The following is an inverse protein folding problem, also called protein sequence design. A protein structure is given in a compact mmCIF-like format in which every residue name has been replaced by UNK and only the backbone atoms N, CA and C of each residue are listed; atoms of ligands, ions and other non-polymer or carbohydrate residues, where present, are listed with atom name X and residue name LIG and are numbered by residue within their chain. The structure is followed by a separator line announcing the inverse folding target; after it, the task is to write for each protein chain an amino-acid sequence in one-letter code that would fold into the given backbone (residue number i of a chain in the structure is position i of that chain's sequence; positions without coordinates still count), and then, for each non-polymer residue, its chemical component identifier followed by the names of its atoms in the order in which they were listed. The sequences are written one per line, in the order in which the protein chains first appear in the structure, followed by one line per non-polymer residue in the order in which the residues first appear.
data_IF_034710306156
#
_entry.id   IF_034710306156
#
_cell.length_a   1.000
_cell.length_b   1.000
_cell.length_c   1.000
_cell.angle_alpha   90.00
_cell.angle_beta   90.00
_cell.angle_gamma   90.00
#
_symmetry.space_group_name_H-M   'P 1'
#
loop_
_entity.id
_entity.type
_entity.pdbx_description
1 polymer ?
#
# COMPACT_ATOMS: atom_id res chain seq x y z
N UNK A 1 20.67 -8.06 -10.91
CA UNK A 1 19.29 -7.77 -11.74
C UNK A 1 18.44 -8.62 -11.07
N UNK A 2 17.57 -7.81 -10.51
CA UNK A 2 16.02 -7.84 -9.82
C UNK A 2 15.14 -8.11 -10.58
N UNK A 3 13.94 -9.13 -9.77
CA UNK A 3 13.43 -10.00 -10.89
C UNK A 3 12.00 -9.24 -10.98
N UNK A 4 10.96 -9.54 -12.04
CA UNK A 4 9.09 -8.73 -11.77
C UNK A 4 8.81 -8.93 -10.59
N UNK A 5 8.86 -9.90 -9.75
CA UNK A 5 8.64 -10.19 -8.63
C UNK A 5 8.51 -9.31 -7.85
N UNK A 6 9.77 -8.65 -7.63
CA UNK A 6 10.60 -7.81 -6.67
C UNK A 6 10.53 -6.71 -7.59
N UNK A 7 11.09 -6.38 -8.45
CA UNK A 7 10.49 -4.92 -9.29
C UNK A 7 9.12 -4.12 -9.22
N UNK A 8 7.94 -4.82 -8.67
CA UNK A 8 6.65 -4.54 -8.61
C UNK A 8 6.56 -4.15 -6.85
N UNK A 9 7.58 -4.62 -6.14
CA UNK A 9 7.71 -3.71 -4.75
C UNK A 9 8.19 -2.44 -4.99
N UNK A 10 9.17 -2.25 -5.43
CA UNK A 10 10.10 -1.33 -5.81
C UNK A 10 9.17 -0.46 -6.63
N UNK A 11 8.45 -0.67 -7.40
CA UNK A 11 8.16 0.26 -8.16
C UNK A 11 6.75 1.19 -7.45
N UNK A 12 6.35 0.68 -6.35
CA UNK A 12 5.42 1.39 -5.40
C UNK A 12 5.86 2.61 -5.15
N UNK A 13 7.72 1.99 -4.07
CA UNK A 13 8.26 2.90 -3.17
C UNK A 13 8.75 4.21 -4.24
N UNK A 14 9.41 3.55 -5.68
CA UNK A 14 9.70 4.44 -6.28
C UNK A 14 8.49 5.25 -7.03
N UNK A 15 7.60 5.22 -7.00
CA UNK A 15 6.26 5.88 -7.39
C UNK A 15 6.43 7.17 -6.10
N UNK A 16 6.43 6.89 -4.91
CA UNK A 16 6.48 7.28 -3.64
C UNK A 16 7.85 8.25 -3.24
N UNK A 17 9.05 8.04 -4.26
CA UNK A 17 9.81 8.70 -3.79
C UNK A 17 10.54 7.90 -2.63
N UNK A 18 10.15 6.82 -1.96
CA UNK A 18 10.68 6.05 -0.81
C UNK A 18 12.12 5.38 -1.08
N UNK A 19 12.10 5.24 -2.20
CA UNK A 19 13.67 4.31 -2.50
C UNK A 19 14.85 4.98 -1.85
N UNK A 20 15.97 3.80 -1.41
CA UNK A 20 17.30 4.56 -1.35
C UNK A 20 18.33 4.54 -2.48
N UNK A 21 19.27 4.65 -2.97
CA UNK A 21 20.29 5.20 -4.21
C UNK A 21 20.34 3.77 -4.92
N UNK A 22 20.57 2.73 -3.78
CA UNK A 22 20.97 1.54 -4.12
C UNK A 22 20.01 0.87 -4.39
N UNK A 23 18.67 0.79 -4.16
CA UNK A 23 17.60 0.05 -4.96
C UNK A 23 16.84 1.18 -6.10
N UNK A 24 17.12 2.29 -6.51
CA UNK A 24 16.92 2.89 -7.23
C UNK A 24 17.79 2.41 -8.63
N UNK A 25 18.93 2.17 -8.28
CA UNK A 25 19.97 1.96 -9.67
C UNK A 25 19.25 0.53 -10.12
N UNK A 26 18.58 -0.29 -9.09
CA UNK A 26 18.41 -1.90 -9.70
C UNK A 26 17.34 -1.87 -10.17
N UNK A 27 16.34 -0.81 -9.87
CA UNK A 27 15.09 -1.05 -10.33
C UNK A 27 15.06 0.04 -11.70
N UNK A 28 15.59 0.62 -11.95
CA UNK A 28 16.10 1.59 -13.07
C UNK A 28 16.33 0.62 -13.70
N UNK A 29 17.99 -0.25 -13.83
CA UNK A 29 18.10 -1.29 -15.12
C UNK A 29 17.32 -1.92 -15.15
N UNK A 30 15.94 -2.66 -14.00
CA UNK A 30 15.09 -3.17 -14.39
C UNK A 30 14.12 -2.84 -15.61
N UNK A 31 13.81 -1.24 -15.18
CA UNK A 31 12.88 -1.00 -15.83
C UNK A 31 13.60 -1.04 -17.46
N UNK A 32 14.72 -0.28 -17.66
CA UNK A 32 15.46 -0.02 -19.08
C UNK A 32 14.86 -1.35 -20.20
N UNK A 33 14.69 -2.36 -18.99
CA UNK A 33 14.93 -3.58 -19.86
C UNK A 33 13.41 -4.65 -20.27
N UNK A 34 12.52 -4.09 -19.05
CA UNK A 34 11.63 -4.74 -18.87
C UNK A 34 9.97 -3.95 -19.60
N UNK A 35 9.63 -4.22 -20.35
CA UNK A 35 8.41 -3.44 -20.83
C UNK A 35 7.22 -3.23 -19.88
N UNK A 36 7.12 -4.43 -19.22
CA UNK A 36 5.94 -5.36 -18.58
C UNK A 36 5.87 -4.49 -16.91
N UNK A 37 7.18 -4.07 -16.75
CA UNK A 37 6.94 -3.63 -15.80
C UNK A 37 7.03 -2.36 -15.95
N UNK A 38 7.76 -1.73 -17.21
CA UNK A 38 7.73 -0.21 -17.07
C UNK A 38 5.95 0.34 -17.74
N UNK A 39 5.20 -0.60 -18.01
CA UNK A 39 3.89 -0.52 -17.52
C UNK A 39 2.87 -0.34 -16.84
N UNK A 40 3.31 -1.32 -15.47
CA UNK A 40 2.94 -1.12 -14.09
C UNK A 40 3.34 -0.40 -13.27
N UNK A 41 4.70 0.74 -14.01
CA UNK A 41 5.06 1.76 -13.40
C UNK A 41 4.31 3.15 -13.97
N UNK A 42 4.29 2.90 -15.00
CA UNK A 42 2.97 3.90 -15.85
C UNK A 42 1.45 3.74 -14.78
N UNK A 43 0.97 2.50 -15.03
CA UNK A 43 -0.12 2.27 -13.78
C UNK A 43 -0.36 3.25 -12.54
N UNK A 44 0.99 2.59 -11.66
CA UNK A 44 0.74 2.94 -10.84
C UNK A 44 0.81 4.71 -10.83
N UNK A 45 1.48 5.88 -11.55
CA UNK A 45 1.67 6.69 -11.48
C UNK A 45 0.54 7.48 -12.03
N UNK A 46 -0.46 6.97 -12.69
CA UNK A 46 -1.56 7.20 -13.27
C UNK A 46 -2.95 6.92 -11.91
N UNK A 47 -3.11 6.11 -11.30
CA UNK A 47 -3.31 5.83 -10.09
C UNK A 47 -3.33 6.70 -8.90
N UNK A 48 -2.45 7.40 -9.08
CA UNK A 48 -1.72 8.34 -7.77
C UNK A 48 -2.20 9.56 -8.39
N UNK A 49 -1.90 9.87 -9.84
CA UNK A 49 -1.94 10.96 -10.17
C UNK A 49 -3.91 11.11 -9.78
N UNK A 50 -4.60 10.19 -9.88
CA UNK A 50 -6.03 10.35 -10.41
C UNK A 50 -6.53 10.47 -9.09
N UNK A 51 -5.65 10.18 -7.82
CA UNK A 51 -6.06 9.54 -6.46
C UNK A 51 -5.93 11.55 -5.91
N UNK A 52 -4.80 11.88 -6.70
CA UNK A 52 -4.39 13.41 -6.06
C UNK A 52 -5.35 14.54 -6.76
N UNK A 53 -6.09 14.36 -8.11
CA UNK A 53 -6.85 14.77 -8.41
C UNK A 53 -8.51 15.00 -7.95
N UNK A 54 -8.74 13.19 -7.54
CA UNK A 54 -9.76 13.37 -6.62
C UNK A 54 -10.06 13.47 -5.28
N UNK A 55 -8.56 13.50 -4.60
CA UNK A 55 -9.09 13.20 -3.23
C UNK A 55 -8.98 15.33 -2.63
N UNK A 56 -10.02 15.71 -1.89
CA UNK A 56 -9.76 17.08 -1.44
C UNK A 56 -8.80 17.39 -0.73
N UNK A 57 -7.50 18.22 -1.39
CA UNK A 57 -6.66 18.77 -0.17
C UNK A 57 -6.81 19.13 0.97
N UNK A 58 -6.44 18.46 2.39
CA UNK A 58 -6.88 19.10 3.69
C UNK A 58 -5.84 20.69 4.16
N UNK A 59 -6.72 21.44 4.56
CA UNK A 59 -5.89 22.40 4.92
C UNK A 59 -5.56 22.23 6.37
N UNK A 60 -3.97 22.59 6.20
CA UNK A 60 -3.21 22.46 7.05
C UNK A 60 -3.41 23.39 8.32
N UNK A 61 -3.45 23.17 9.34
CA UNK A 61 -3.93 23.83 10.70
C UNK A 61 -2.57 24.95 10.71
N UNK A 62 -3.31 26.05 10.42
CA UNK A 62 -2.38 27.62 10.66
C UNK A 62 -1.04 27.42 11.78
N UNK A 63 -0.04 28.04 11.74
CA UNK A 63 1.59 27.62 12.55
C UNK A 63 2.22 26.52 12.64
N UNK A 64 1.47 25.34 11.49
CA UNK A 64 2.09 24.30 11.25
C UNK A 64 3.45 24.43 11.22
N UNK A 65 3.67 25.12 9.50
CA UNK A 65 5.10 25.37 9.10
C UNK A 65 5.60 26.15 10.24
N UNK A 66 5.61 27.27 11.20
CA UNK A 66 6.14 28.14 11.80
C UNK A 66 7.02 27.00 12.96
N UNK A 67 5.62 26.24 13.28
CA UNK A 67 6.45 25.35 14.43
C UNK A 67 7.67 23.84 13.93
N UNK A 68 7.10 23.72 12.20
CA UNK A 68 8.22 22.79 11.96
C UNK A 68 9.56 23.16 11.74
N UNK A 69 9.38 25.02 11.58
CA UNK A 69 10.48 25.37 10.76
C UNK A 69 11.26 25.39 12.53
N UNK A 70 10.10 25.56 14.00
CA UNK A 70 11.03 26.47 15.03
C UNK A 70 11.73 24.67 15.50
N UNK A 71 10.91 23.70 15.50
CA UNK A 71 11.77 22.32 15.86
C UNK A 71 13.24 22.00 15.16
N UNK A 72 12.92 21.97 13.48
CA UNK A 72 14.78 22.46 12.58
C UNK A 72 15.61 23.22 13.30
N UNK A 73 15.42 24.26 13.94
CA UNK A 73 15.69 25.35 13.86
C UNK A 73 16.58 25.10 15.40
N UNK A 74 15.86 24.64 16.50
CA UNK A 74 15.97 23.87 17.79
C UNK A 74 17.24 22.48 17.43
N UNK A 75 17.04 21.36 16.63
CA UNK A 75 17.90 20.71 16.10
C UNK A 75 19.22 21.09 15.66
N UNK A 76 19.33 21.85 14.77
CA UNK A 76 20.70 22.69 13.97
C UNK A 76 21.25 23.36 15.44
N UNK A 77 20.22 24.09 16.23
CA UNK A 77 21.22 24.32 17.17
C UNK A 77 22.04 23.85 18.27
N UNK A 78 21.57 22.19 18.29
CA UNK A 78 22.24 21.34 19.19
C UNK A 78 21.26 21.35 20.09
N UNK A 79 19.97 21.48 20.09
CA UNK A 79 18.46 21.14 21.45
C UNK A 79 18.16 20.13 21.33
N UNK A 80 17.23 19.36 22.03
CA UNK A 80 16.55 17.74 22.09
C UNK A 80 15.47 18.47 21.28
N UNK A 81 14.92 17.69 20.15
CA UNK A 81 13.82 17.52 19.61
C UNK A 81 12.42 17.95 20.84
N UNK A 82 12.09 18.63 20.45
CA UNK A 82 10.87 19.00 21.35
C UNK A 82 9.79 17.97 21.43
N UNK A 83 9.35 17.07 22.68
CA UNK A 83 8.69 16.02 22.93
C UNK A 83 7.33 16.59 22.17
N UNK A 84 7.05 15.81 21.37
CA UNK A 84 5.11 16.51 20.80
C UNK A 84 4.49 16.26 21.74
N UNK A 85 3.55 16.92 22.09
CA UNK A 85 2.37 16.75 23.08
C UNK A 85 1.03 16.75 22.00
N UNK A 86 1.07 15.35 21.96
CA UNK A 86 0.27 14.04 20.98
C UNK A 86 0.44 13.03 20.31
N UNK A 87 1.95 12.69 20.49
CA UNK A 87 2.09 10.96 20.84
C UNK A 87 0.35 10.68 21.75
N UNK A 88 0.01 9.98 20.78
CA UNK A 88 -0.63 9.16 21.39
C UNK A 88 -0.30 8.03 21.62
N UNK A 89 0.20 7.27 22.59
CA UNK A 89 1.00 5.74 23.43
C UNK A 89 0.32 5.23 22.09
N UNK A 90 1.35 4.44 21.77
CA UNK A 90 1.03 3.52 20.51
C UNK A 90 0.03 2.59 19.72
N UNK A 91 0.08 3.11 18.62
CA UNK A 91 -0.23 1.79 18.00
C UNK A 91 0.35 0.76 18.28
N UNK A 92 0.45 0.20 19.17
CA UNK A 92 1.05 -1.03 19.66
C UNK A 92 1.28 -1.70 18.20
N UNK A 93 2.68 -2.30 17.78
CA UNK A 93 2.79 -3.31 16.56
C UNK A 93 1.53 -4.48 16.62
N UNK A 94 0.72 -4.18 15.94
CA UNK A 94 -0.76 -5.47 15.91
C UNK A 94 0.40 -6.77 15.52
N UNK A 95 -0.22 -7.93 16.95
CA UNK A 95 0.42 -9.01 16.31
C UNK A 95 -0.01 -9.44 15.56
N UNK A 96 0.18 -9.39 14.17
CA UNK A 96 0.00 -10.44 13.41
C UNK A 96 0.39 -11.37 13.33
N UNK A 97 -0.19 -12.46 14.34
CA UNK A 97 0.09 -13.68 14.93
C UNK A 97 -1.60 -14.51 15.21
N UNK A 98 -2.68 -14.36 14.77
CA UNK A 98 -4.08 -14.39 15.00
C UNK A 98 -4.31 -15.46 13.73
N UNK A 99 -3.78 -16.32 13.25
CA UNK A 99 -3.91 -17.75 12.46
C UNK A 99 -5.47 -17.80 12.63
N UNK A 100 -6.27 -17.25 11.55
CA UNK A 100 -7.86 -17.68 11.23
C UNK A 100 -8.34 -18.45 11.37
N UNK A 101 -8.48 -19.54 12.43
CA UNK A 101 -8.95 -20.74 12.20
C UNK A 101 -10.84 -20.62 11.35
N UNK A 102 -10.58 -20.46 10.55
CA UNK A 102 -11.84 -20.21 9.23
C UNK A 102 -12.03 -22.14 9.84
N UNK A 103 -13.35 -21.77 10.41
CA UNK A 103 -13.81 -23.52 10.85
C UNK A 103 -14.49 -24.30 9.64
N UNK A 104 -13.94 -25.22 9.54
CA UNK A 104 -13.47 -25.81 8.05
C UNK A 104 -15.43 -26.22 7.81
N UNK A 105 -16.56 -25.77 8.33
CA UNK A 105 -17.64 -26.00 7.96
C UNK A 105 -18.08 -25.33 6.76
N UNK A 106 -17.27 -23.13 6.97
CA UNK A 106 -17.52 -22.69 6.10
C UNK A 106 -17.11 -23.09 4.32
N UNK A 107 -16.54 -23.97 4.15
CA UNK A 107 -15.90 -24.53 2.41
C UNK A 107 -17.32 -25.36 2.34
N UNK A 108 -17.51 -26.04 3.29
CA UNK A 108 -19.17 -27.02 2.89
C UNK A 108 -20.10 -26.72 2.67
N UNK A 109 -20.22 -25.15 2.71
CA UNK A 109 -21.79 -24.56 2.82
C UNK A 109 -21.82 -24.16 1.30
N UNK A 110 -20.47 -23.42 0.76
CA UNK A 110 -20.38 -22.67 -0.53
C UNK A 110 -20.97 -24.10 -1.11
N UNK A 111 -19.88 -25.28 -1.17
CA UNK A 111 -19.73 -26.07 -1.84
C UNK A 111 -21.04 -26.83 -2.46
N UNK A 112 -22.00 -27.11 -1.31
CA UNK A 112 -23.02 -27.47 -1.25
C UNK A 112 -23.85 -27.09 -2.48
N UNK A 113 -23.74 -25.57 -2.09
CA UNK A 113 -24.78 -24.13 -2.60
C UNK A 113 -24.52 -24.32 -4.03
N UNK A 114 -23.31 -24.05 -4.48
CA UNK A 114 -23.17 -23.88 -6.02
C UNK A 114 -23.59 -25.93 -6.74
N UNK A 115 -23.08 -27.03 -6.02
CA UNK A 115 -23.54 -28.04 -6.50
C UNK A 115 -25.51 -27.88 -6.81
N UNK A 116 -26.29 -27.47 -6.07
CA UNK A 116 -27.43 -27.36 -6.06
C UNK A 116 -27.74 -26.50 -6.69
N UNK A 117 -27.10 -25.22 -7.46
CA UNK A 117 -27.55 -24.84 -8.29
C UNK A 117 -27.11 -24.80 -9.89
N UNK A 118 -26.24 -25.48 -9.83
CA UNK A 118 -25.61 -26.82 -11.15
C UNK A 118 -26.64 -27.38 -11.00
N UNK A 119 -27.21 -28.27 -10.63
CA UNK A 119 -28.06 -29.45 -10.43
C UNK A 119 -29.80 -28.88 -10.83
N UNK A 120 -29.61 -27.15 -10.56
CA UNK A 120 -30.96 -26.89 -10.85
C UNK A 120 -31.22 -26.50 -12.57
N UNK A 121 -29.97 -25.77 -12.68
CA UNK A 121 -29.80 -25.35 -14.09
C UNK A 121 -29.77 -25.97 -15.16
N UNK A 122 -29.27 -27.56 -14.80
CA UNK A 122 -29.64 -28.94 -15.78
C UNK A 122 -30.23 -29.77 -15.47
N UNK A 123 -31.52 -29.72 -14.32
CA UNK A 123 -32.36 -30.30 -13.84
C UNK A 123 -33.89 -29.05 -14.74
N UNK A 124 -33.69 -28.23 -14.59
CA UNK A 124 -34.84 -27.60 -15.28
C UNK A 124 -35.00 -27.34 -16.54
N UNK A 125 -34.38 -27.91 -17.80
CA UNK A 125 -34.16 -28.13 -19.10
C UNK A 125 -34.93 -29.75 -19.24
N UNK A 126 -35.65 -30.00 -19.31
CA UNK A 126 -36.84 -31.34 -19.94
C UNK A 126 -38.54 -30.58 -19.55
N UNK A 127 -38.46 -30.16 -21.11
CA UNK A 127 -39.98 -30.26 -21.04
C UNK A 127 -41.12 -31.54 -20.69
#
# INVERSE_FOLDING_TARGET
MIHCEEASVLITALVDGELDLDRMVHIQEHLDKCEDCQARKAMEERLKAFLHERLAQVETPAGLRERIRGALAEIEAGGTPPETPGATPGLAPGAEGGGGRWPFTLLLAIAAGVLALILFLLGGHRP
#
